data_IF_889822481255
#
_entry.id   IF_889822481255
#
_cell.length_a   1.000
_cell.length_b   1.000
_cell.length_c   1.000
_cell.angle_alpha   90.00
_cell.angle_beta   90.00
_cell.angle_gamma   90.00
#
_symmetry.space_group_name_H-M   'P 1'
#
loop_
_entity.id
_entity.type
_entity.pdbx_description
1 polymer ?
#
# COMPACT_ATOMS: atom_id res chain seq x y z
N UNK A 1 -18.92 11.52 37.29
CA UNK A 1 -18.38 11.41 36.03
C UNK A 1 -17.22 10.89 35.43
N UNK A 2 -17.08 9.98 34.87
CA UNK A 2 -15.77 9.41 34.41
C UNK A 2 -15.14 9.66 33.04
N UNK A 3 -14.39 10.42 33.42
CA UNK A 3 -13.25 10.74 31.78
C UNK A 3 -13.03 9.76 31.61
N UNK A 4 -13.58 8.82 30.22
CA UNK A 4 -12.63 8.19 29.51
C UNK A 4 -11.11 8.46 28.63
N UNK A 5 -10.37 8.25 29.05
CA UNK A 5 -8.95 8.32 29.17
C UNK A 5 -8.78 7.98 27.07
N UNK A 6 -8.68 8.80 26.57
CA UNK A 6 -8.27 8.80 25.23
C UNK A 6 -7.02 8.32 24.99
N UNK A 7 -7.02 6.89 24.87
CA UNK A 7 -5.69 6.59 24.73
C UNK A 7 -5.00 6.79 23.37
N UNK A 8 -4.27 7.79 22.94
CA UNK A 8 -3.69 7.78 21.56
C UNK A 8 -3.51 6.44 21.14
N UNK A 9 -4.03 7.02 19.35
CA UNK A 9 -3.91 6.16 18.47
C UNK A 9 -3.18 5.79 17.94
N UNK A 10 -2.06 4.51 18.29
CA UNK A 10 -1.04 4.13 17.70
C UNK A 10 -1.17 3.94 16.45
N UNK A 11 -0.33 4.86 15.68
CA UNK A 11 -0.45 4.54 14.49
C UNK A 11 0.88 3.94 13.90
N UNK A 12 0.56 2.35 13.65
CA UNK A 12 1.77 1.67 13.30
C UNK A 12 2.00 2.16 11.83
N UNK A 13 3.40 2.68 11.79
CA UNK A 13 4.06 2.52 10.68
C UNK A 13 4.58 1.43 9.88
N UNK A 14 3.72 1.03 8.50
CA UNK A 14 3.71 -0.42 8.62
C UNK A 14 4.43 0.11 7.07
N UNK A 15 5.78 -0.70 7.22
CA UNK A 15 6.92 -0.13 6.34
C UNK A 15 7.40 -1.25 5.10
N UNK A 16 7.98 -1.08 3.87
CA UNK A 16 8.35 -1.73 3.19
C UNK A 16 9.60 -3.01 3.64
N UNK A 17 10.55 -2.19 3.97
CA UNK A 17 11.84 -2.30 4.81
C UNK A 17 11.56 -2.46 6.23
N UNK A 18 12.54 -2.45 7.38
CA UNK A 18 13.06 -2.16 8.25
C UNK A 18 14.16 -2.80 8.25
N UNK A 19 15.07 -1.60 8.92
CA UNK A 19 16.55 -1.85 8.72
C UNK A 19 16.88 -1.07 10.62
N UNK A 20 17.66 -2.01 10.95
CA UNK A 20 18.51 -1.87 12.13
C UNK A 20 20.02 -1.28 12.00
N UNK A 21 19.93 -0.46 12.59
CA UNK A 21 21.92 0.54 12.60
C UNK A 21 22.59 0.07 13.78
N UNK A 22 23.32 -0.32 13.91
CA UNK A 22 24.32 -0.74 15.25
C UNK A 22 25.52 -0.67 14.93
N UNK A 23 26.21 0.59 16.39
CA UNK A 23 27.53 1.23 16.67
C UNK A 23 28.40 -0.06 16.50
N UNK A 24 29.91 0.88 16.53
CA UNK A 24 31.01 0.12 15.89
C UNK A 24 31.40 -1.26 17.14
N UNK A 25 30.70 -0.55 18.08
CA UNK A 25 31.49 -1.84 19.33
C UNK A 25 30.63 -3.32 19.72
N UNK A 26 29.32 -2.97 18.64
CA UNK A 26 27.93 -4.58 18.81
C UNK A 26 28.81 -5.40 17.76
N UNK A 27 28.87 -5.93 17.82
CA UNK A 27 28.52 -7.74 16.81
C UNK A 27 27.43 -7.80 16.61
N UNK A 28 26.95 -8.17 15.50
CA UNK A 28 25.27 -8.66 15.17
C UNK A 28 25.71 -10.47 15.26
N UNK A 29 26.55 -10.92 16.32
CA UNK A 29 26.34 -12.20 16.84
C UNK A 29 27.14 -13.15 15.88
N UNK A 30 27.45 -14.65 16.58
CA UNK A 30 27.74 -15.68 16.21
C UNK A 30 27.15 -16.49 16.58
N UNK A 31 27.23 -17.48 15.36
CA UNK A 31 27.09 -19.10 15.49
C UNK A 31 27.90 -19.79 13.91
N UNK A 32 29.23 -20.06 14.81
CA UNK A 32 30.26 -20.98 13.98
C UNK A 32 31.20 -19.64 13.44
N UNK A 33 32.22 -19.09 14.35
CA UNK A 33 33.31 -18.78 14.08
C UNK A 33 33.54 -17.42 12.93
N UNK A 34 32.88 -16.40 13.28
CA UNK A 34 32.73 -15.15 12.19
C UNK A 34 32.30 -14.03 12.74
N UNK A 35 33.28 -12.34 13.05
CA UNK A 35 32.40 -11.34 12.80
C UNK A 35 31.81 -11.25 11.60
N UNK A 36 30.75 -11.18 11.65
CA UNK A 36 29.53 -10.90 10.64
C UNK A 36 29.61 -9.36 10.91
N UNK A 37 29.34 -8.67 9.46
CA UNK A 37 29.43 -6.71 9.83
C UNK A 37 27.63 -6.63 9.81
N UNK A 38 26.82 -7.62 9.23
CA UNK A 38 25.57 -7.49 9.21
C UNK A 38 24.36 -8.95 9.15
N UNK A 39 23.34 -8.93 8.84
CA UNK A 39 22.50 -9.85 8.86
C UNK A 39 21.09 -9.78 8.79
N UNK A 40 20.70 -10.05 7.72
CA UNK A 40 19.47 -10.12 6.82
C UNK A 40 18.36 -11.15 7.12
N UNK A 41 17.40 -11.45 6.83
CA UNK A 41 16.14 -12.29 6.55
C UNK A 41 16.07 -12.67 5.23
N UNK A 42 16.86 -13.67 4.52
CA UNK A 42 16.47 -14.38 3.17
C UNK A 42 15.62 -15.37 3.12
N UNK A 43 14.49 -14.87 1.80
CA UNK A 43 14.21 -13.71 1.35
C UNK A 43 13.40 -13.17 2.42
N UNK A 44 13.29 -11.77 2.56
CA UNK A 44 12.73 -11.20 4.07
C UNK A 44 12.47 -9.53 3.59
N UNK A 45 12.34 -8.87 4.71
CA UNK A 45 12.53 -7.12 5.09
C UNK A 45 12.84 -6.73 6.04
N UNK A 46 13.74 -7.20 6.84
CA UNK A 46 14.64 -7.40 7.89
C UNK A 46 15.81 -7.19 7.87
N UNK A 47 16.65 -6.18 8.27
CA UNK A 47 18.09 -5.86 8.41
C UNK A 47 18.64 -5.96 9.32
N UNK A 48 20.02 -5.98 9.84
CA UNK A 48 20.68 -5.56 11.12
C UNK A 48 22.03 -5.08 10.37
N UNK A 49 22.69 -4.17 10.32
CA UNK A 49 24.00 -3.74 9.38
C UNK A 49 24.68 -2.80 10.66
N UNK A 50 25.92 -3.16 10.73
CA UNK A 50 26.97 -2.15 11.32
C UNK A 50 27.23 -0.79 10.84
N UNK A 51 27.12 0.21 10.99
CA UNK A 51 27.73 1.78 10.67
C UNK A 51 28.87 2.09 10.18
N UNK A 52 30.13 1.12 10.65
CA UNK A 52 31.81 1.10 10.74
C UNK A 52 31.98 0.41 8.84
N UNK A 53 31.05 -0.20 7.85
CA UNK A 53 31.02 -0.35 7.00
C UNK A 53 29.78 0.34 5.84
N UNK A 54 30.12 1.09 5.02
CA UNK A 54 29.01 2.22 4.12
C UNK A 54 28.58 0.95 3.23
N UNK A 55 29.32 -0.70 2.78
CA UNK A 55 28.75 -1.39 1.88
C UNK A 55 27.79 -2.34 2.51
N UNK A 56 27.79 -2.34 3.77
CA UNK A 56 26.96 -3.52 4.72
C UNK A 56 25.81 -3.15 4.39
N UNK A 57 24.59 -1.94 4.61
CA UNK A 57 23.58 -1.91 4.51
C UNK A 57 23.19 -2.86 3.02
N UNK A 58 23.88 -2.60 1.85
CA UNK A 58 23.29 -2.93 0.78
C UNK A 58 23.73 -4.32 0.49
N UNK A 59 24.88 -4.85 1.27
CA UNK A 59 25.04 -6.32 0.93
C UNK A 59 23.49 -7.00 1.80
N UNK A 60 23.23 -6.63 3.16
CA UNK A 60 22.22 -7.01 3.48
C UNK A 60 20.53 -7.18 2.87
N UNK A 61 20.23 -5.90 2.40
CA UNK A 61 19.23 -5.44 1.67
C UNK A 61 19.19 -6.44 0.18
N UNK A 62 20.41 -6.67 -0.51
CA UNK A 62 20.41 -7.61 -1.20
C UNK A 62 20.00 -9.21 -0.65
N UNK A 63 20.28 -9.68 0.54
CA UNK A 63 19.85 -10.70 1.51
C UNK A 63 18.48 -10.67 1.38
N UNK A 64 17.36 -9.21 1.42
CA UNK A 64 16.01 -8.97 1.41
C UNK A 64 15.65 -9.49 0.66
N UNK A 65 16.22 -9.41 -0.55
CA UNK A 65 15.62 -9.53 -1.81
C UNK A 65 15.65 -11.32 -2.16
N UNK A 66 16.66 -11.57 -1.89
CA UNK A 66 17.08 -13.09 -1.89
C UNK A 66 18.22 -13.20 -2.56
N UNK A 67 19.23 -12.76 -2.55
CA UNK A 67 20.56 -13.18 -2.96
C UNK A 67 21.35 -13.90 -1.89
N UNK A 68 22.13 -14.27 -1.74
CA UNK A 68 23.57 -15.05 -2.01
C UNK A 68 24.76 -14.62 -2.00
N UNK A 69 25.48 -14.88 -1.57
CA UNK A 69 26.97 -14.53 -1.18
C UNK A 69 27.63 -14.88 -2.61
N UNK A 70 29.09 -14.80 -2.84
CA UNK A 70 29.86 -14.98 -3.79
C UNK A 70 29.59 -16.70 -4.55
N UNK A 71 29.67 -16.56 -5.71
CA UNK A 71 29.51 -18.06 -6.60
C UNK A 71 30.55 -18.99 -6.24
N UNK A 72 30.65 -19.60 -4.74
CA UNK A 72 32.01 -20.33 -4.57
C UNK A 72 31.43 -21.45 -3.86
N UNK A 73 29.97 -21.93 -4.18
CA UNK A 73 29.68 -23.74 -3.62
C UNK A 73 29.05 -23.70 -4.07
N UNK A 74 27.97 -22.95 -4.49
CA UNK A 74 26.43 -22.91 -4.96
C UNK A 74 26.16 -22.21 -6.51
N UNK A 75 26.40 -22.92 -7.58
CA UNK A 75 25.72 -22.02 -8.94
C UNK A 75 24.48 -21.67 -8.77
N UNK A 76 24.16 -20.17 -9.10
CA UNK A 76 22.95 -19.80 -9.46
C UNK A 76 22.86 -18.31 -9.62
N UNK A 77 22.04 -17.73 -10.13
CA UNK A 77 21.54 -16.21 -10.53
C UNK A 77 21.64 -15.40 -9.18
N UNK A 78 21.21 -16.34 -8.59
CA UNK A 78 21.68 -15.46 -7.33
C UNK A 78 22.56 -15.03 -6.37
N UNK A 79 23.85 -15.41 -6.97
CA UNK A 79 24.94 -15.09 -6.23
C UNK A 79 25.58 -13.70 -6.47
N UNK A 80 26.47 -12.95 -5.76
CA UNK A 80 27.32 -11.92 -5.81
C UNK A 80 28.38 -12.22 -6.92
N UNK A 81 29.10 -11.06 -7.51
CA UNK A 81 30.41 -11.37 -8.27
C UNK A 81 30.81 -10.92 -7.42
N UNK A 82 32.47 -11.31 -7.73
CA UNK A 82 33.68 -11.28 -6.87
C UNK A 82 34.03 -10.08 -6.41
N UNK A 83 33.83 -8.70 -7.09
CA UNK A 83 33.56 -7.69 -6.17
C UNK A 83 32.77 -6.47 -5.85
N UNK A 84 31.55 -7.07 -6.34
CA UNK A 84 29.86 -6.42 -5.64
C UNK A 84 29.56 -6.11 -4.39
N UNK A 85 28.63 -5.59 -4.64
CA UNK A 85 28.26 -5.30 -2.97
C UNK A 85 27.78 -6.67 -2.26
N UNK A 86 27.29 -7.75 -2.40
CA UNK A 86 26.39 -9.04 -2.22
C UNK A 86 28.00 -10.33 -1.86
N UNK A 87 29.59 -10.07 -2.38
CA UNK A 87 30.31 -11.11 -2.36
C UNK A 87 31.47 -10.46 -1.63
N UNK A 88 32.11 -9.26 -1.60
CA UNK A 88 33.00 -8.76 -1.07
C UNK A 88 33.25 -7.49 -0.33
N UNK A 89 31.63 -6.31 -0.19
CA UNK A 89 31.41 -5.28 0.29
C UNK A 89 32.64 -4.51 -0.30
N UNK A 90 32.57 -4.52 -2.01
CA UNK A 90 34.29 -3.11 -2.12
C UNK A 90 33.61 -2.32 -2.94
N UNK A 91 32.02 -2.78 -3.69
CA UNK A 91 31.44 -1.70 -5.08
C UNK A 91 30.24 -1.80 -5.15
N UNK A 92 29.36 -0.92 -4.91
CA UNK A 92 28.09 -0.27 -4.95
C UNK A 92 27.42 -0.96 -6.30
N UNK A 93 27.37 -2.28 -6.29
CA UNK A 93 26.43 -2.44 -7.53
C UNK A 93 26.44 -4.28 -6.68
N UNK A 94 25.28 -4.52 -7.79
CA UNK A 94 24.94 -5.82 -7.95
C UNK A 94 25.30 -6.34 -8.92
N UNK A 95 25.54 -8.16 -8.82
CA UNK A 95 25.56 -8.69 -10.07
C UNK A 95 24.81 -8.64 -11.00
N UNK A 96 25.18 -8.81 -12.41
CA UNK A 96 23.97 -8.51 -13.09
C UNK A 96 24.47 -8.69 -14.84
N UNK A 97 23.51 -8.63 -16.04
CA UNK A 97 23.80 -9.02 -17.15
C UNK A 97 23.95 -7.31 -18.29
N UNK A 98 23.61 -6.19 -17.36
CA UNK A 98 23.40 -4.95 -18.11
C UNK A 98 24.42 -3.72 -16.72
N UNK A 99 25.46 -3.87 -18.15
CA UNK A 99 26.32 -2.59 -17.16
C UNK A 99 25.78 -1.02 -16.80
N UNK A 100 26.08 -1.05 -15.68
CA UNK A 100 25.61 0.00 -15.26
C UNK A 100 25.62 1.70 -16.78
N UNK A 101 26.48 1.55 -17.17
CA UNK A 101 26.71 2.58 -18.31
C UNK A 101 27.07 1.72 -19.33
N UNK A 102 26.81 2.44 -20.46
CA UNK A 102 27.43 1.51 -21.97
C UNK A 102 28.48 1.83 -22.02
N UNK A 103 29.00 0.44 -22.53
CA UNK A 103 30.81 -0.24 -22.46
C UNK A 103 31.55 -0.82 -21.38
N UNK A 104 31.05 -0.43 -20.08
CA UNK A 104 31.06 -1.21 -18.78
C UNK A 104 30.55 -2.62 -19.13
N UNK A 105 31.85 -3.27 -18.43
CA UNK A 105 32.28 -4.96 -18.71
C UNK A 105 31.11 -5.43 -17.79
N UNK A 106 30.22 -6.26 -18.28
CA UNK A 106 29.06 -7.05 -17.04
C UNK A 106 29.93 -7.76 -16.21
N UNK A 107 29.22 -7.46 -15.21
CA UNK A 107 29.50 -8.15 -13.48
C UNK A 107 28.79 -9.10 -13.45
N UNK A 108 28.98 -10.39 -14.29
CA UNK A 108 28.56 -11.81 -13.38
C UNK A 108 27.75 -12.39 -15.10
N UNK A 109 27.38 -13.64 -14.58
CA UNK A 109 26.48 -14.16 -15.42
C UNK A 109 25.86 -14.65 -15.56
N UNK A 110 24.60 -14.62 -16.03
CA UNK A 110 23.36 -15.56 -16.67
C UNK A 110 22.91 -16.47 -15.94
N UNK A 111 23.68 -17.31 -15.77
CA UNK A 111 24.00 -18.51 -14.61
C UNK A 111 24.02 -18.50 -13.39
N UNK A 112 25.17 -17.33 -12.79
CA UNK A 112 25.89 -18.32 -11.66
C UNK A 112 25.76 -16.43 -11.21
N UNK A 113 25.66 -15.61 -11.64
CA UNK A 113 25.89 -14.06 -10.88
C UNK A 113 25.15 -13.28 -11.47
N UNK A 114 23.64 -13.39 -11.59
CA UNK A 114 22.83 -12.05 -11.77
C UNK A 114 21.66 -11.75 -10.98
N UNK A 115 22.16 -11.00 -10.02
CA UNK A 115 21.29 -9.89 -8.66
C UNK A 115 20.31 -9.04 -9.28
N UNK A 116 20.53 -8.78 -10.67
CA UNK A 116 19.41 -7.76 -11.58
C UNK A 116 18.44 -8.95 -11.43
N UNK A 117 18.48 -9.98 -12.02
CA UNK A 117 17.37 -10.56 -12.42
C UNK A 117 16.37 -10.99 -10.77
N UNK A 118 17.22 -11.27 -9.84
CA UNK A 118 16.23 -11.59 -8.48
C UNK A 118 15.96 -10.28 -7.90
N UNK A 119 16.36 -8.93 -8.21
CA UNK A 119 15.51 -7.86 -7.66
C UNK A 119 14.03 -7.63 -8.72
N UNK A 120 14.42 -7.81 -10.27
CA UNK A 120 13.07 -7.70 -11.14
C UNK A 120 12.02 -9.00 -10.68
N UNK A 121 12.88 -9.90 -10.27
CA UNK A 121 11.66 -10.90 -9.50
C UNK A 121 11.07 -10.99 -8.32
N UNK A 122 11.41 -10.09 -7.39
CA UNK A 122 11.44 -9.35 -6.07
C UNK A 122 11.29 -8.04 -5.73
N UNK A 123 11.02 -7.07 -7.06
CA UNK A 123 10.43 -6.05 -6.78
C UNK A 123 8.75 -5.35 -6.17
N UNK A 124 7.86 -6.65 -6.36
CA UNK A 124 6.89 -6.48 -6.08
C UNK A 124 6.59 -6.74 -4.70
N UNK A 125 7.47 -7.88 -4.28
CA UNK A 125 7.22 -8.28 -2.99
C UNK A 125 7.66 -7.95 -1.80
N UNK A 126 8.73 -6.78 -2.35
CA UNK A 126 9.62 -6.46 -1.38
C UNK A 126 8.85 -4.53 -1.15
N UNK A 127 7.94 -4.32 -2.42
CA UNK A 127 7.03 -2.99 -1.88
C UNK A 127 5.33 -3.70 -1.83
N UNK A 128 5.67 -4.52 -1.29
CA UNK A 128 3.84 -5.00 -1.24
C UNK A 128 4.00 -5.50 0.56
N UNK A 129 4.53 -4.87 1.41
CA UNK A 129 4.75 -5.35 2.85
C UNK A 129 4.62 -4.49 3.43
N UNK A 130 4.09 -3.16 3.36
CA UNK A 130 3.05 -1.76 3.40
C UNK A 130 2.25 -2.47 2.32
N UNK A 131 0.92 -2.19 2.68
CA UNK A 131 -0.47 -2.01 1.96
C UNK A 131 -0.43 -0.68 0.81
N UNK A 132 -0.21 -0.88 -0.56
CA UNK A 132 -0.47 -0.27 -1.24
C UNK A 132 -0.17 1.98 -1.47
N UNK A 133 0.99 2.01 -1.90
CA UNK A 133 1.13 3.62 -2.04
C UNK A 133 0.31 4.12 -3.69
N UNK A 134 -0.87 5.31 -3.55
CA UNK A 134 -1.24 5.61 -2.39
C UNK A 134 -1.91 5.19 -1.35
N UNK A 135 -1.61 5.66 -0.29
CA UNK A 135 -2.89 5.01 1.12
C UNK A 135 -4.64 4.69 0.29
N UNK A 136 -5.38 3.96 0.86
CA UNK A 136 -6.22 3.71 0.43
C UNK A 136 -7.00 5.12 0.71
N UNK A 137 -7.79 5.47 -0.53
CA UNK A 137 -8.93 6.46 0.55
C UNK A 137 -9.36 6.55 1.48
N UNK A 138 -9.15 7.29 2.87
CA UNK A 138 -9.77 7.73 3.94
C UNK A 138 -11.50 7.44 3.39
N UNK A 139 -12.36 6.93 4.15
CA UNK A 139 -14.04 7.12 4.22
C UNK A 139 -14.74 8.22 3.80
N UNK A 140 -14.17 8.97 4.24
CA UNK A 140 -14.44 11.04 4.11
C UNK A 140 -14.05 11.62 2.44
N UNK A 141 -13.33 10.64 1.93
CA UNK A 141 -12.89 10.45 0.93
C UNK A 141 -13.45 9.85 -0.50
N UNK A 142 -13.83 9.09 0.12
CA UNK A 142 -15.38 8.26 -1.10
C UNK A 142 -16.02 9.02 -1.54
N UNK A 143 -16.77 8.84 -2.87
CA UNK A 143 -18.15 9.07 -2.76
C UNK A 143 -18.90 8.40 -3.20
N UNK A 144 -20.19 7.97 -3.17
CA UNK A 144 -20.93 6.57 -3.40
C UNK A 144 -21.07 7.04 -5.61
N UNK A 145 -20.50 6.43 -6.54
CA UNK A 145 -20.20 6.28 -7.83
C UNK A 145 -21.76 5.75 -8.41
N UNK A 146 -21.56 6.05 -9.80
CA UNK A 146 -22.67 6.17 -10.70
C UNK A 146 -24.25 6.28 -10.21
N UNK A 147 -24.74 7.52 -9.47
CA UNK A 147 -25.53 7.95 -8.75
C UNK A 147 -26.20 8.03 -10.14
N UNK A 148 -27.90 7.27 -9.82
CA UNK A 148 -28.75 7.32 -10.76
C UNK A 148 -30.12 7.30 -9.63
N UNK A 149 -31.32 8.12 -11.03
CA UNK A 149 -32.48 8.74 -10.46
C UNK A 149 -33.43 8.77 -11.46
N UNK A 150 -34.11 7.31 -11.45
CA UNK A 150 -35.46 7.14 -12.59
C UNK A 150 -37.00 7.79 -11.71
N UNK A 151 -37.62 8.43 -12.39
CA UNK A 151 -38.65 9.33 -12.32
C UNK A 151 -39.64 7.90 -12.75
N UNK A 152 -41.01 8.48 -11.81
CA UNK A 152 -42.42 7.45 -11.94
C UNK A 152 -42.92 8.61 -11.41
N UNK A 153 -44.37 7.95 -11.87
CA UNK A 153 -45.52 8.61 -11.47
C UNK A 153 -45.39 8.64 -9.27
N UNK A 154 -45.36 9.22 -8.54
CA UNK A 154 -45.48 9.29 -7.45
C UNK A 154 -44.31 8.90 -6.88
N UNK A 155 -43.37 8.53 -7.59
CA UNK A 155 -42.16 7.97 -7.16
C UNK A 155 -40.52 8.48 -7.50
N UNK A 156 -39.52 8.01 -7.13
CA UNK A 156 -38.12 8.34 -7.85
C UNK A 156 -37.83 6.78 -7.10
N UNK A 157 -37.06 6.27 -8.17
CA UNK A 157 -35.99 4.93 -8.02
C UNK A 157 -34.41 5.62 -8.06
N UNK A 158 -33.97 5.82 -6.84
CA UNK A 158 -32.61 5.61 -7.06
C UNK A 158 -31.51 4.38 -6.69
N UNK A 159 -30.58 4.48 -7.29
CA UNK A 159 -29.47 3.39 -7.34
C UNK A 159 -28.28 4.27 -7.48
N UNK A 160 -26.97 3.91 -6.85
CA UNK A 160 -25.25 4.03 -6.92
C UNK A 160 -24.57 2.56 -6.76
N UNK A 161 -23.32 3.14 -6.99
CA UNK A 161 -22.40 1.84 -6.47
C UNK A 161 -21.99 1.74 -4.56
N UNK A 162 -21.67 0.94 -4.41
CA UNK A 162 -21.43 0.95 -3.11
C UNK A 162 -19.98 1.34 -2.80
N UNK A 163 -20.15 2.32 -1.14
CA UNK A 163 -18.90 2.51 -0.88
C UNK A 163 -18.58 1.70 0.36
N UNK A 164 -17.09 1.35 0.10
CA UNK A 164 -16.56 0.27 0.80
C UNK A 164 -16.50 1.14 2.51
N UNK A 165 -17.16 -0.17 3.67
CA UNK A 165 -17.46 0.67 4.60
C UNK A 165 -18.63 1.13 4.94
N UNK A 166 -18.86 1.67 4.20
CA UNK A 166 -20.91 2.31 4.17
C UNK A 166 -21.27 1.83 4.58
N UNK A 167 -21.89 1.14 6.01
CA UNK A 167 -22.95 1.17 6.11
C UNK A 167 -24.87 1.30 6.16
N UNK A 168 -25.02 2.73 5.73
CA UNK A 168 -26.00 3.28 5.79
C UNK A 168 -25.73 4.24 4.14
N UNK A 169 -26.15 4.58 3.51
CA UNK A 169 -26.56 6.11 3.22
C UNK A 169 -27.92 6.64 3.38
N UNK A 170 -27.65 8.07 3.51
CA UNK A 170 -28.79 9.23 3.16
C UNK A 170 -28.95 9.45 1.75
N UNK A 171 -29.91 9.76 1.20
CA UNK A 171 -30.32 10.71 -0.26
C UNK A 171 -30.85 11.81 0.44
N UNK A 172 -30.06 13.06 -0.47
CA UNK A 172 -30.32 14.33 0.29
C UNK A 172 -30.60 14.87 -1.14
N UNK A 173 -32.23 15.85 -0.95
CA UNK A 173 -32.40 16.91 -1.78
C UNK A 173 -31.79 18.17 -1.49
N UNK A 174 -31.23 18.83 -2.29
CA UNK A 174 -30.96 19.96 -2.80
C UNK A 174 -32.26 20.94 -2.38
N UNK A 175 -31.45 22.16 -1.15
CA UNK A 175 -32.88 22.95 -0.85
C UNK A 175 -34.11 22.13 -0.13
N UNK A 176 -33.93 21.06 0.03
CA UNK A 176 -35.43 20.39 0.46
C UNK A 176 -34.89 20.71 2.16
N UNK A 177 -36.18 21.00 2.68
CA UNK A 177 -36.80 20.65 4.39
C UNK A 177 -37.21 20.17 4.98
N UNK A 178 -36.78 18.65 5.52
CA UNK A 178 -35.19 18.35 5.40
C UNK A 178 -34.32 18.21 4.65
N UNK A 179 -33.31 18.30 4.35
CA UNK A 179 -32.41 18.00 3.19
C UNK A 179 -32.74 16.89 2.95
N UNK A 180 -32.31 15.70 3.90
CA UNK A 180 -32.41 14.38 3.99
C UNK A 180 -34.16 13.74 3.54
N UNK A 181 -34.12 13.30 2.46
CA UNK A 181 -35.61 12.74 2.33
C UNK A 181 -35.61 11.07 2.58
N UNK A 182 -34.07 10.28 2.79
CA UNK A 182 -34.71 9.35 3.42
C UNK A 182 -33.33 8.71 3.24
N UNK A 183 -33.46 7.62 4.40
CA UNK A 183 -32.08 6.72 3.91
C UNK A 183 -32.36 5.06 4.35
N UNK A 184 -31.66 4.24 3.72
CA UNK A 184 -30.96 3.05 3.43
C UNK A 184 -29.72 2.22 3.33
N UNK A 185 -29.99 1.18 3.76
CA UNK A 185 -28.55 0.26 4.57
C UNK A 185 -28.09 -0.37 2.91
N UNK A 186 -29.05 -0.27 1.92
CA UNK A 186 -28.36 -0.82 0.33
C UNK A 186 -28.01 0.05 -0.09
N UNK A 187 -27.23 -0.23 -1.65
CA UNK A 187 -27.17 0.60 -2.62
C UNK A 187 -28.06 1.17 -3.50
N UNK A 188 -29.66 1.52 -3.48
CA UNK A 188 -30.51 1.93 -3.87
C UNK A 188 -31.81 2.27 -3.01
N UNK A 189 -32.28 3.02 -3.02
CA UNK A 189 -33.75 3.65 -2.70
C UNK A 189 -34.97 3.92 -3.23
N UNK A 190 -36.01 3.72 -2.47
CA UNK A 190 -37.44 3.92 -3.17
C UNK A 190 -37.84 5.26 -2.71
N UNK A 191 -38.06 6.79 -3.19
CA UNK A 191 -38.48 7.80 -2.96
C UNK A 191 -39.97 7.81 -2.83
N UNK A 192 -41.00 7.55 -2.52
CA UNK A 192 -42.42 7.83 -2.54
C UNK A 192 -43.18 8.81 -2.44
N UNK A 193 -44.21 9.08 -3.06
CA UNK A 193 -45.62 10.08 -2.34
C UNK A 193 -44.90 11.52 -2.48
N UNK A 194 -45.85 12.11 -1.99
CA UNK A 194 -45.55 13.50 -1.89
C UNK A 194 -43.94 14.48 -1.61
N UNK A 195 -43.26 13.12 -1.22
CA UNK A 195 -41.96 13.20 -1.21
C UNK A 195 -41.04 13.12 -2.88
N UNK A 196 -41.67 12.43 -3.86
CA UNK A 196 -41.05 12.47 -5.02
C UNK A 196 -41.26 13.53 -5.78
N UNK A 197 -40.40 14.45 -5.82
CA UNK A 197 -40.65 15.74 -6.61
C UNK A 197 -39.54 15.89 -7.21
N UNK A 198 -39.46 16.86 -8.56
CA UNK A 198 -38.77 17.50 -9.13
C UNK A 198 -37.24 18.19 -8.14
N UNK A 199 -36.51 18.08 -9.00
CA UNK A 199 -35.14 18.87 -7.88
C UNK A 199 -34.22 17.74 -8.27
N UNK A 200 -32.87 18.67 -7.03
CA UNK A 200 -31.53 18.33 -7.29
C UNK A 200 -31.37 16.93 -6.12
N UNK A 201 -30.97 16.37 -6.41
CA UNK A 201 -30.51 14.72 -5.43
C UNK A 201 -29.26 14.67 -5.81
N UNK A 202 -28.35 14.27 -4.34
CA UNK A 202 -27.33 13.29 -4.04
C UNK A 202 -27.31 12.43 -3.10
N UNK A 203 -26.45 11.80 -2.70
CA UNK A 203 -26.27 10.29 -1.67
C UNK A 203 -24.99 10.38 -1.40
N UNK A 204 -25.29 10.29 -0.01
CA UNK A 204 -23.73 9.89 0.87
C UNK A 204 -23.42 9.07 1.93
N UNK A 205 -22.74 8.24 1.79
CA UNK A 205 -22.61 6.83 2.84
C UNK A 205 -22.40 7.32 4.41
N UNK A 206 -22.60 6.29 5.30
CA UNK A 206 -22.60 6.60 6.40
C UNK A 206 -21.71 5.45 6.88
N UNK A 207 -20.66 5.15 7.71
CA UNK A 207 -19.98 4.40 8.52
C UNK A 207 -20.52 3.80 9.62
N UNK A 208 -19.83 3.00 10.66
CA UNK A 208 -19.81 2.32 11.65
C UNK A 208 -19.76 3.31 12.74
N UNK A 209 -18.83 4.67 12.43
CA UNK A 209 -18.72 5.09 13.79
C UNK A 209 -19.20 6.65 13.50
N UNK A 210 -20.32 7.02 12.16
CA UNK A 210 -21.31 7.89 11.91
C UNK A 210 -20.25 8.99 11.35
N UNK A 211 -19.48 8.63 10.52
CA UNK A 211 -18.34 9.67 9.61
C UNK A 211 -19.41 9.68 8.73
N UNK A 212 -18.83 10.46 7.37
CA UNK A 212 -19.50 10.66 6.21
C UNK A 212 -18.81 10.74 5.14
N UNK A 213 -19.46 9.93 4.12
CA UNK A 213 -18.07 9.88 2.58
C UNK A 213 -18.63 11.90 2.16
N UNK A 214 -17.87 11.62 1.53
CA UNK A 214 -18.10 12.73 0.22
C UNK A 214 -19.52 12.40 -0.54
N UNK A 215 -20.07 13.43 -0.86
CA UNK A 215 -21.41 13.50 -1.41
C UNK A 215 -21.29 12.59 -3.23
N UNK A 216 -22.20 11.98 -3.62
CA UNK A 216 -22.50 11.98 -5.11
C UNK A 216 -22.17 13.09 -6.23
N UNK A 217 -22.07 12.59 -7.30
CA UNK A 217 -22.48 13.97 -8.05
C UNK A 217 -24.25 14.26 -8.00
N UNK A 218 -24.18 15.30 -8.35
CA UNK A 218 -25.70 15.82 -7.91
C UNK A 218 -26.49 15.93 -9.40
N UNK A 219 -26.96 15.22 -9.22
CA UNK A 219 -28.64 14.78 -9.72
C UNK A 219 -29.64 15.59 -10.45
N UNK A 220 -30.23 16.32 -11.42
CA UNK A 220 -31.15 17.10 -11.44
C UNK A 220 -32.17 15.90 -12.11
N UNK A 221 -33.62 15.87 -11.32
CA UNK A 221 -34.54 15.00 -11.57
C UNK A 221 -35.86 15.57 -12.08
N UNK A 222 -36.39 15.57 -12.83
CA UNK A 222 -37.80 16.35 -13.50
C UNK A 222 -38.92 15.09 -13.45
N UNK A 223 -39.75 15.12 -12.10
CA UNK A 223 -41.16 14.25 -12.02
C UNK A 223 -42.21 15.08 -12.95
N UNK A 224 -42.46 14.41 -13.69
CA UNK A 224 -43.98 14.72 -14.58
C UNK A 224 -44.90 15.00 -13.95
N UNK A 225 -45.90 15.01 -13.76
CA UNK A 225 -46.83 15.38 -12.82
C UNK A 225 -48.07 14.31 -12.93
#
# INVERSE_FOLDING_TARGET
MSQALKLPTIRYQICDLVALFVGSDSHVGDIWNGYVLGKAQMPGRLSISTVTNNFTFAHEIGHNAGGLHCMRSQPGYKNGYEQGVQCSDREFWYSGMIGWEPGMQLRGSWADADMSRTWLEQKYRLASYAPPYPPQPEFYELAPENFKGVPGPGRIQFSWDPVPNAIRYDVIKRFGIPPTVGSTENSSFLLEGRQATSGTYSVEGVDAQGNLSKRSVYLQIEVSP
#
